data_IF_105571670595
#
_entry.id   IF_105571670595
#
_cell.length_a   1.000
_cell.length_b   1.000
_cell.length_c   1.000
_cell.angle_alpha   90.00
_cell.angle_beta   90.00
_cell.angle_gamma   90.00
#
_symmetry.space_group_name_H-M   'P 1'
#
loop_
_entity.id
_entity.type
_entity.pdbx_description
1 polymer ?
#
# COMPACT_ATOMS: atom_id res chain seq x y z
N UNK A 1 -4.68 8.34 -17.63
CA UNK A 1 -3.81 7.49 -17.79
C UNK A 1 -4.77 6.27 -17.10
N UNK A 2 -5.72 5.98 -17.71
CA UNK A 2 -6.76 4.76 -17.32
C UNK A 2 -5.59 3.39 -17.81
N UNK A 3 -4.99 2.70 -17.04
CA UNK A 3 -4.35 1.65 -17.28
C UNK A 3 -5.30 0.85 -16.22
N UNK A 4 -7.01 0.48 -16.93
CA UNK A 4 -7.54 -0.52 -15.97
C UNK A 4 -6.72 -2.02 -16.07
N UNK A 5 -5.78 -1.65 -14.77
CA UNK A 5 -5.21 -3.22 -14.48
C UNK A 5 -6.22 -4.00 -13.49
N UNK A 6 -6.71 -5.02 -14.23
CA UNK A 6 -7.38 -6.57 -12.93
C UNK A 6 -6.20 -6.79 -12.21
N UNK A 7 -6.43 -6.12 -11.53
CA UNK A 7 -5.33 -6.76 -10.13
C UNK A 7 -6.34 -7.90 -9.63
N UNK A 8 -5.65 -9.35 -9.48
CA UNK A 8 -6.15 -10.23 -8.82
C UNK A 8 -6.15 -10.23 -7.42
N UNK A 9 -7.24 -10.16 -6.98
CA UNK A 9 -7.86 -10.63 -5.81
C UNK A 9 -7.87 -11.65 -4.65
N UNK A 10 -7.30 -12.15 -3.94
CA UNK A 10 -7.53 -12.90 -2.81
C UNK A 10 -8.16 -12.57 -1.31
N UNK A 11 -9.23 -13.09 -1.49
CA UNK A 11 -10.13 -12.93 -0.05
C UNK A 11 -9.29 -13.29 0.86
N UNK A 12 -9.55 -12.20 1.97
CA UNK A 12 -9.11 -12.95 3.17
C UNK A 12 -10.73 -13.54 4.11
N UNK A 13 -10.45 -15.06 4.63
CA UNK A 13 -11.55 -15.84 5.34
C UNK A 13 -12.26 -15.24 6.15
N UNK A 14 -11.92 -14.30 7.02
CA UNK A 14 -12.70 -13.59 7.86
C UNK A 14 -12.20 -12.16 7.65
N UNK A 15 -12.82 -11.37 8.25
CA UNK A 15 -12.66 -9.82 8.54
C UNK A 15 -12.54 -9.43 10.24
N UNK A 16 -11.67 -8.37 10.36
CA UNK A 16 -11.50 -7.91 11.36
C UNK A 16 -12.05 -6.28 12.02
N UNK A 17 -13.27 -6.42 11.13
CA UNK A 17 -13.69 -5.73 11.10
C UNK A 17 -14.60 -5.09 12.50
N UNK A 18 -14.87 -6.53 13.33
CA UNK A 18 -15.50 -6.24 14.39
C UNK A 18 -14.80 -6.68 15.84
N UNK A 19 -13.15 -5.98 15.37
CA UNK A 19 -12.11 -5.91 16.62
C UNK A 19 -12.01 -4.63 16.57
N UNK A 20 -12.56 -4.05 15.74
CA UNK A 20 -12.02 -1.89 15.76
C UNK A 20 -13.80 -1.57 17.05
N UNK A 21 -12.97 -0.50 17.83
CA UNK A 21 -13.34 0.30 18.51
C UNK A 21 -13.74 1.74 17.68
N UNK A 22 -14.69 1.70 17.14
CA UNK A 22 -15.10 2.85 16.77
C UNK A 22 -15.35 4.11 17.50
N UNK A 23 -15.15 4.01 18.75
CA UNK A 23 -15.30 5.28 19.76
C UNK A 23 -14.06 6.00 20.01
N UNK A 24 -12.83 4.87 19.87
CA UNK A 24 -11.92 5.22 20.18
C UNK A 24 -10.60 4.39 18.91
N UNK A 25 -10.32 5.65 17.88
CA UNK A 25 -9.20 5.26 17.12
C UNK A 25 -8.42 5.62 17.68
N UNK A 26 -7.01 4.73 17.67
CA UNK A 26 -5.69 5.34 17.52
C UNK A 26 -5.09 5.15 16.29
N UNK A 27 -4.48 5.43 15.72
CA UNK A 27 -3.62 5.97 14.97
C UNK A 27 -2.64 4.86 14.59
N UNK A 28 -2.79 3.93 13.47
CA UNK A 28 -2.24 2.94 13.25
C UNK A 28 -2.01 1.39 13.90
N UNK A 29 -3.39 1.59 14.86
CA UNK A 29 -3.34 0.35 15.78
C UNK A 29 -4.31 -0.55 14.65
N UNK A 30 -4.88 -0.38 13.87
CA UNK A 30 -5.98 -1.35 13.40
C UNK A 30 -5.45 -1.46 11.91
N UNK A 31 -5.84 -2.33 11.31
CA UNK A 31 -4.92 -2.63 9.94
C UNK A 31 -5.82 -3.41 9.10
N UNK A 32 -6.31 -3.08 7.99
CA UNK A 32 -6.99 -3.74 6.89
C UNK A 32 -6.78 -5.32 6.90
N UNK A 33 -8.00 -5.78 6.34
CA UNK A 33 -8.01 -7.37 6.30
C UNK A 33 -6.85 -7.75 5.22
N UNK A 34 -6.89 -6.81 3.89
CA UNK A 34 -6.13 -6.62 2.87
C UNK A 34 -4.92 -6.12 2.85
N UNK A 35 -3.90 -6.63 1.60
CA UNK A 35 -2.44 -5.73 1.46
C UNK A 35 -2.41 -5.66 -0.04
N UNK A 36 -2.01 -4.99 -0.60
CA UNK A 36 -1.58 -4.52 -1.95
C UNK A 36 -0.12 -5.00 -2.07
N UNK A 37 0.49 -5.94 -2.81
CA UNK A 37 1.98 -5.96 -2.87
C UNK A 37 2.35 -6.39 -4.45
N UNK A 38 3.63 -5.52 -4.73
CA UNK A 38 3.91 -5.71 -6.18
C UNK A 38 5.33 -5.92 -6.22
N UNK A 39 5.78 -6.93 -6.77
CA UNK A 39 7.87 -7.35 -7.00
C UNK A 39 8.44 -6.92 -8.15
N UNK A 40 9.00 -6.12 -7.42
CA UNK A 40 10.15 -5.75 -8.75
C UNK A 40 11.58 -6.78 -8.95
N UNK A 41 11.68 -7.62 -10.35
CA UNK A 41 12.43 -8.48 -10.19
C UNK A 41 13.14 -8.70 -11.70
N UNK A 42 14.58 -8.91 -11.87
CA UNK A 42 15.19 -9.02 -13.33
C UNK A 42 14.49 -7.44 -14.12
N UNK A 43 14.70 -6.36 -13.18
CA UNK A 43 14.41 -5.43 -14.13
C UNK A 43 13.02 -5.03 -14.52
N UNK A 44 11.92 -5.54 -14.16
CA UNK A 44 10.46 -5.12 -14.51
C UNK A 44 9.43 -5.57 -13.23
N UNK A 45 8.47 -4.93 -13.16
CA UNK A 45 7.63 -4.88 -12.10
C UNK A 45 6.46 -6.11 -12.43
N UNK A 46 6.28 -7.15 -11.38
CA UNK A 46 5.62 -8.37 -11.23
C UNK A 46 4.01 -7.93 -11.56
N UNK A 47 3.41 -9.50 -11.88
CA UNK A 47 1.85 -8.69 -11.82
C UNK A 47 1.39 -7.98 -9.97
N UNK A 48 1.11 -7.14 -10.22
CA UNK A 48 0.39 -6.86 -8.92
C UNK A 48 -0.56 -7.85 -8.08
N UNK A 49 -1.14 -7.82 -6.95
CA UNK A 49 -2.03 -8.55 -6.08
C UNK A 49 -2.05 -7.99 -5.17
N UNK A 50 -3.95 -8.00 -4.94
CA UNK A 50 -4.78 -7.99 -3.14
C UNK A 50 -4.45 -9.00 -2.59
N UNK A 51 -3.85 -8.87 -1.80
CA UNK A 51 -4.28 -10.55 -0.94
C UNK A 51 -4.72 -10.37 0.89
N UNK A 52 -4.57 -11.15 2.01
CA UNK A 52 -4.72 -10.94 2.78
C UNK A 52 -3.49 -10.66 3.94
N UNK A 53 -3.55 -9.74 4.46
CA UNK A 53 -2.66 -8.80 5.51
C UNK A 53 -1.50 -10.21 5.99
N UNK A 54 -0.69 -9.88 5.87
CA UNK A 54 0.47 -11.07 6.48
C UNK A 54 1.33 -10.51 6.62
N UNK A 55 2.33 -10.84 7.45
CA UNK A 55 4.21 -10.81 7.54
C UNK A 55 4.64 -10.80 6.25
N UNK A 56 5.63 -10.02 5.70
CA UNK A 56 6.48 -10.00 4.73
C UNK A 56 7.89 -10.59 5.10
N UNK A 57 8.32 -11.66 4.01
CA UNK A 57 9.59 -12.95 4.28
C UNK A 57 10.80 -11.90 3.47
N UNK A 58 11.81 -11.56 4.03
CA UNK A 58 12.22 -10.82 3.44
C UNK A 58 14.30 -11.61 3.10
N UNK A 59 14.97 -10.82 2.89
CA UNK A 59 16.46 -11.41 2.87
C UNK A 59 16.94 -10.69 4.74
N UNK A 60 17.56 -11.30 5.02
CA UNK A 60 18.06 -10.12 6.58
C UNK A 60 19.26 -9.15 5.53
N UNK A 61 19.67 -9.58 4.52
CA UNK A 61 20.65 -8.95 3.68
C UNK A 61 19.63 -7.37 2.91
N UNK A 62 18.77 -7.34 2.79
CA UNK A 62 18.04 -6.50 2.00
C UNK A 62 18.36 -4.59 2.39
N UNK A 63 18.36 -4.32 1.13
CA UNK A 63 19.57 -2.40 1.44
C UNK A 63 18.36 -1.79 2.13
N UNK A 64 16.78 -2.17 2.24
CA UNK A 64 15.95 -1.18 3.53
C UNK A 64 16.66 -1.43 5.30
N UNK A 65 16.85 -2.86 5.14
CA UNK A 65 17.27 -2.78 6.86
C UNK A 65 18.89 -2.42 7.14
N UNK A 66 19.65 -2.53 5.78
CA UNK A 66 21.28 -1.71 6.29
C UNK A 66 21.79 -0.71 5.58
N UNK A 67 20.83 0.13 5.11
CA UNK A 67 21.37 1.38 4.28
C UNK A 67 19.65 2.24 4.25
N UNK A 68 18.75 2.05 4.42
CA UNK A 68 17.39 2.81 4.81
C UNK A 68 16.92 3.31 3.05
N UNK A 69 17.07 2.33 2.19
CA UNK A 69 16.67 1.89 1.01
C UNK A 69 14.92 1.91 1.04
N UNK A 70 14.62 2.60 1.72
CA UNK A 70 13.06 2.04 1.47
C UNK A 70 12.05 3.96 1.72
N UNK A 71 10.77 3.90 1.10
CA UNK A 71 10.08 5.36 1.12
C UNK A 71 8.68 4.90 1.63
N UNK A 72 7.72 5.68 1.76
CA UNK A 72 6.46 5.53 2.20
C UNK A 72 5.92 6.79 1.51
N UNK A 73 4.52 6.43 1.50
CA UNK A 73 3.35 7.45 1.69
C UNK A 73 2.36 7.32 2.63
N UNK A 74 2.01 8.51 3.01
CA UNK A 74 0.85 8.53 3.77
C UNK A 74 -0.41 9.71 2.96
N UNK A 75 -1.31 9.12 3.00
CA UNK A 75 -3.00 9.47 2.74
C UNK A 75 -4.15 8.68 2.91
N UNK A 76 -5.11 9.59 2.79
CA UNK A 76 -6.66 9.05 3.27
C UNK A 76 -7.36 9.48 2.56
N UNK A 77 -8.32 8.15 2.41
CA UNK A 77 -9.19 8.27 1.91
C UNK A 77 -10.24 8.10 3.00
N UNK A 78 -11.88 9.04 2.16
CA UNK A 78 -12.58 9.41 2.94
C UNK A 78 -14.12 9.15 2.66
N UNK A 79 -15.06 8.83 3.45
CA UNK A 79 -16.39 8.26 3.42
C UNK A 79 -16.91 9.49 3.63
N UNK A 80 -17.47 9.94 2.02
CA UNK A 80 -18.75 11.05 1.83
C UNK A 80 -20.12 10.77 2.51
N UNK A 81 -20.76 11.72 2.73
CA UNK A 81 -22.18 11.78 3.46
C UNK A 81 -23.16 11.10 1.70
N UNK A 82 -23.00 11.13 0.94
CA UNK A 82 -23.42 10.28 -0.14
C UNK A 82 -22.79 9.13 -0.24
N UNK A 83 -21.99 8.21 0.73
CA UNK A 83 -21.63 6.82 0.69
C UNK A 83 -20.02 7.04 -0.20
N UNK A 84 -19.77 7.60 -0.91
CA UNK A 84 -18.72 7.77 -2.07
C UNK A 84 -17.29 7.86 -0.92
N UNK A 85 -16.29 7.58 -1.76
CA UNK A 85 -15.29 7.34 -1.48
C UNK A 85 -13.93 7.84 -1.73
N UNK A 86 -13.58 9.39 -1.42
CA UNK A 86 -12.50 10.46 -1.99
C UNK A 86 -11.45 10.16 -1.32
N UNK A 87 -10.44 10.27 -2.30
CA UNK A 87 -9.11 10.58 -2.04
C UNK A 87 -8.32 12.27 -2.27
N UNK A 88 -8.24 12.89 -1.69
CA UNK A 88 -7.86 13.91 -1.75
C UNK A 88 -6.13 14.14 -2.53
N UNK A 89 -6.43 15.05 -3.45
CA UNK A 89 -5.00 15.06 -4.27
C UNK A 89 -4.37 14.02 -4.41
N UNK A 90 -4.50 12.67 -4.97
CA UNK A 90 -3.95 11.97 -5.30
C UNK A 90 -3.21 11.46 -6.62
N UNK A 91 -3.12 12.76 -7.58
CA UNK A 91 -2.12 13.29 -7.76
C UNK A 91 -0.40 13.75 -7.27
N UNK A 92 -0.95 15.07 -6.27
CA UNK A 92 -0.04 15.26 -5.82
C UNK A 92 0.79 13.33 -4.54
N UNK A 93 -0.16 13.03 -4.35
CA UNK A 93 1.04 11.97 -3.90
C UNK A 93 1.50 10.68 -4.90
N UNK A 94 1.14 10.37 -5.85
CA UNK A 94 1.47 10.21 -7.01
C UNK A 94 2.78 10.52 -7.73
N UNK A 95 2.97 12.03 -7.63
CA UNK A 95 4.12 12.88 -7.71
C UNK A 95 5.25 12.97 -6.98
N UNK A 96 4.96 12.91 -5.89
CA UNK A 96 5.82 12.87 -4.97
C UNK A 96 6.90 11.87 -4.36
N UNK A 97 6.01 10.42 -4.40
CA UNK A 97 6.29 9.17 -4.38
C UNK A 97 7.32 8.68 -5.62
N UNK A 98 7.01 9.03 -6.80
CA UNK A 98 7.85 9.09 -7.80
C UNK A 98 9.27 9.95 -7.90
N UNK A 99 9.07 11.19 -7.31
CA UNK A 99 10.39 12.15 -7.12
C UNK A 99 11.55 11.60 -6.14
N UNK A 100 10.72 11.07 -5.08
CA UNK A 100 10.90 9.87 -3.61
C UNK A 100 12.02 8.29 -4.67
N UNK A 101 11.29 7.73 -5.27
CA UNK A 101 12.07 6.27 -5.91
C UNK A 101 13.07 7.36 -6.81
N UNK A 102 13.30 7.90 -7.50
CA UNK A 102 14.32 8.88 -8.21
C UNK A 102 15.73 9.15 -7.29
N UNK A 103 15.01 9.86 -6.02
CA UNK A 103 15.97 10.00 -5.26
C UNK A 103 16.86 8.63 -4.66
N UNK A 104 15.89 7.98 -3.97
CA UNK A 104 16.45 6.75 -3.72
C UNK A 104 17.05 5.34 -4.74
N UNK A 105 17.33 5.82 -6.06
CA UNK A 105 17.55 4.87 -6.96
C UNK A 105 17.02 3.77 -7.10
N UNK A 106 15.71 4.13 -7.02
CA UNK A 106 14.61 2.77 -6.73
C UNK A 106 13.88 3.12 -8.32
N UNK A 107 13.39 1.79 -8.86
CA UNK A 107 12.70 1.79 -10.16
C UNK A 107 11.02 2.36 -10.06
N UNK A 108 10.57 3.23 -11.03
CA UNK A 108 9.76 4.32 -11.00
C UNK A 108 8.51 3.46 -11.31
#
# INVERSE_FOLDING_TARGET
>A
MEAIIDIPVTKANTSSLHEVDWKTLEFGKYVSDHMFICTYKNGEWQEPEIKPFQNISVSPTMLALHYGQSIFEGMKAFRMQDGSINIFRIDKHFERINASLDRMCMPP
#
